data_IF_645789462256
#
_entry.id   IF_645789462256
#
_cell.length_a   1.000
_cell.length_b   1.000
_cell.length_c   1.000
_cell.angle_alpha   90.00
_cell.angle_beta   90.00
_cell.angle_gamma   90.00
#
_symmetry.space_group_name_H-M   'P 1'
#
loop_
_entity.id
_entity.type
_entity.pdbx_description
1 polymer ?
#
# COMPACT_ATOMS: atom_id res chain seq x y z
N UNK A 1 0.51 -11.20 10.72
CA UNK A 1 0.42 -11.57 9.56
C UNK A 1 1.59 -10.66 9.32
N UNK A 2 2.33 -11.26 8.44
CA UNK A 2 3.49 -10.87 7.66
C UNK A 2 2.71 -10.33 5.95
N UNK A 3 2.89 -9.48 5.72
CA UNK A 3 2.40 -9.01 4.11
C UNK A 3 3.55 -9.65 3.21
N UNK A 4 4.49 -9.99 3.26
CA UNK A 4 5.64 -10.51 2.42
C UNK A 4 6.58 -11.47 3.01
N UNK A 5 7.10 -12.57 2.80
CA UNK A 5 8.32 -13.66 2.63
C UNK A 5 9.63 -12.58 2.51
N UNK A 6 10.59 -14.05 2.72
CA UNK A 6 12.31 -13.44 2.73
C UNK A 6 12.45 -13.67 1.19
N UNK A 7 11.38 -14.29 0.46
CA UNK A 7 12.05 -14.80 -1.31
C UNK A 7 11.68 -13.21 -1.86
N UNK A 8 10.81 -12.88 -1.53
CA UNK A 8 10.27 -11.45 -1.84
C UNK A 8 11.59 -9.93 -1.51
N UNK A 9 12.30 -10.29 -0.66
CA UNK A 9 13.12 -9.19 0.15
C UNK A 9 14.20 -9.57 -0.83
N UNK A 10 14.42 -10.92 -1.12
CA UNK A 10 16.03 -11.42 -1.99
C UNK A 10 15.73 -11.09 -3.39
N UNK A 11 14.32 -10.70 -3.85
CA UNK A 11 14.76 -10.26 -5.27
C UNK A 11 15.26 -8.62 -5.43
N UNK A 12 15.19 -7.91 -4.26
CA UNK A 12 15.91 -6.96 -4.55
C UNK A 12 17.36 -6.39 -4.44
N UNK A 13 18.17 -8.22 -3.43
CA UNK A 13 19.17 -8.15 -3.83
C UNK A 13 20.01 -9.28 -4.72
N UNK A 14 19.30 -9.16 -6.39
CA UNK A 14 19.56 -10.06 -7.14
C UNK A 14 19.58 -11.39 -6.42
N UNK A 15 18.85 -11.61 -5.84
CA UNK A 15 18.19 -13.10 -5.65
C UNK A 15 19.94 -13.72 -5.01
N UNK A 16 20.50 -12.55 -3.97
CA UNK A 16 21.21 -13.28 -3.12
C UNK A 16 20.42 -13.91 -2.20
N UNK A 17 20.62 -15.11 -1.67
CA UNK A 17 20.10 -16.12 -0.72
C UNK A 17 20.12 -15.83 0.84
N UNK A 18 19.63 -15.61 1.83
CA UNK A 18 20.08 -15.01 3.14
C UNK A 18 20.76 -16.37 3.98
N UNK A 19 20.97 -17.58 3.73
CA UNK A 19 20.86 -19.19 3.67
C UNK A 19 22.34 -19.21 4.04
N UNK A 20 23.36 -18.21 3.72
CA UNK A 20 24.70 -18.62 2.87
C UNK A 20 25.77 -17.52 3.94
N UNK A 21 25.66 -18.04 5.27
CA UNK A 21 27.00 -17.75 5.91
C UNK A 21 27.39 -16.14 5.55
N UNK A 22 26.12 -15.43 5.75
CA UNK A 22 26.24 -13.59 5.14
C UNK A 22 26.19 -12.77 6.48
N UNK A 23 26.09 -11.68 6.49
CA UNK A 23 26.45 -10.64 6.65
C UNK A 23 24.71 -10.69 7.89
N UNK A 24 23.91 -11.05 6.86
CA UNK A 24 22.39 -11.15 7.16
C UNK A 24 22.02 -12.45 7.42
N UNK A 25 20.97 -13.32 8.17
CA UNK A 25 20.74 -14.40 8.18
C UNK A 25 19.14 -14.17 8.03
N UNK A 26 18.93 -15.64 7.33
CA UNK A 26 17.17 -15.66 7.03
C UNK A 26 16.13 -15.28 8.54
N UNK A 27 17.11 -16.09 9.24
CA UNK A 27 15.91 -15.76 10.84
C UNK A 27 15.58 -14.11 11.07
N UNK A 28 16.73 -13.05 10.77
CA UNK A 28 17.07 -12.12 10.91
C UNK A 28 15.98 -11.28 10.01
N UNK A 29 16.14 -11.61 8.85
CA UNK A 29 15.10 -11.09 7.63
C UNK A 29 13.65 -11.34 8.04
N UNK A 30 13.35 -12.59 8.50
CA UNK A 30 11.91 -13.05 9.43
C UNK A 30 11.05 -12.15 10.39
N UNK A 31 12.35 -12.16 11.07
CA UNK A 31 11.88 -11.09 11.97
C UNK A 31 12.15 -9.57 11.48
N UNK A 32 12.53 -8.87 10.89
CA UNK A 32 12.81 -8.12 10.18
C UNK A 32 11.45 -7.85 9.47
N UNK A 33 10.64 -8.57 8.77
CA UNK A 33 9.60 -8.57 8.07
C UNK A 33 8.43 -8.40 9.05
N UNK A 34 8.46 -9.62 9.95
CA UNK A 34 7.42 -9.34 10.95
C UNK A 34 7.03 -8.01 11.83
N UNK A 35 8.31 -7.50 12.22
CA UNK A 35 8.60 -6.56 13.17
C UNK A 35 7.79 -5.27 11.86
N UNK A 36 8.37 -5.05 10.83
CA UNK A 36 7.64 -3.90 9.86
C UNK A 36 6.16 -4.51 9.56
N UNK A 37 5.89 -5.64 9.29
CA UNK A 37 4.24 -5.78 9.74
C UNK A 37 3.40 -5.53 10.63
N UNK A 38 4.05 -5.64 11.61
CA UNK A 38 3.52 -5.21 12.89
C UNK A 38 3.45 -3.41 13.02
N UNK A 39 4.88 -2.72 12.20
CA UNK A 39 4.41 -1.54 12.46
C UNK A 39 3.74 -1.33 11.24
N UNK A 40 3.26 -1.51 9.92
CA UNK A 40 2.18 -1.68 9.48
C UNK A 40 1.07 -1.81 9.95
N UNK A 41 0.68 -2.84 10.30
CA UNK A 41 -0.81 -2.77 10.97
C UNK A 41 -1.07 -1.86 12.40
N UNK A 42 0.14 -1.27 12.91
CA UNK A 42 -0.37 -0.16 14.24
C UNK A 42 -0.54 0.81 13.62
N UNK A 43 0.18 1.34 12.31
CA UNK A 43 -0.35 2.58 11.61
C UNK A 43 -1.98 2.42 10.79
N UNK A 44 -1.91 1.19 10.57
CA UNK A 44 -3.71 1.21 9.65
C UNK A 44 -4.43 1.13 10.51
N UNK A 45 -4.58 0.97 11.95
CA UNK A 45 -5.36 0.16 13.08
C UNK A 45 -6.20 1.95 13.51
N UNK A 46 -5.86 3.09 13.34
CA UNK A 46 -6.60 4.12 13.32
C UNK A 46 -7.78 4.25 12.37
N UNK A 47 -7.36 3.15 11.58
CA UNK A 47 -8.72 4.00 10.04
C UNK A 47 -9.12 2.53 8.97
N UNK A 48 -8.47 1.58 9.83
CA UNK A 48 -8.80 0.31 9.32
C UNK A 48 -9.16 -0.67 9.83
N UNK A 49 -9.93 -1.59 9.53
CA UNK A 49 -10.44 -2.72 10.50
C UNK A 49 -9.23 -3.97 9.93
N UNK A 50 -8.54 -4.34 10.83
CA UNK A 50 -7.56 -5.49 10.51
C UNK A 50 -7.85 -7.11 11.05
N UNK A 51 -7.89 -8.18 9.86
CA UNK A 51 -6.84 -7.91 9.09
C UNK A 51 -7.43 -7.45 7.55
N UNK A 52 -6.59 -6.63 7.66
CA UNK A 52 -7.20 -6.50 5.61
C UNK A 52 -6.99 -7.64 4.69
N UNK A 53 -8.58 -7.83 4.01
CA UNK A 53 -8.51 -8.76 3.30
C UNK A 53 -8.71 -8.76 2.14
N UNK A 54 -8.89 -7.38 1.14
CA UNK A 54 -8.73 -7.24 0.18
C UNK A 54 -7.81 -7.62 -0.81
N UNK A 55 -7.20 -8.53 -2.17
CA UNK A 55 -6.27 -8.94 -2.51
C UNK A 55 -5.25 -7.88 -2.75
N UNK A 56 -6.04 -6.76 -3.48
CA UNK A 56 -5.50 -5.71 -3.72
C UNK A 56 -4.34 -4.68 -3.18
N UNK A 57 -5.12 -4.39 -2.17
CA UNK A 57 -4.73 -3.62 -0.80
C UNK A 57 -3.10 -4.81 -0.38
N UNK A 58 -3.41 -6.40 0.00
CA UNK A 58 -2.77 -7.29 0.48
C UNK A 58 -1.52 -6.95 -0.83
N UNK A 59 -1.42 -7.12 -1.47
CA UNK A 59 -0.44 -6.89 -2.87
C UNK A 59 0.27 -5.53 -2.38
N UNK A 60 -0.64 -4.35 -2.34
CA UNK A 60 0.17 -2.70 -1.87
C UNK A 60 1.07 -3.31 -1.15
N UNK A 61 0.52 -3.59 0.35
CA UNK A 61 1.06 -4.23 1.74
C UNK A 61 1.89 -4.69 1.60
N UNK A 62 2.07 -5.85 0.77
CA UNK A 62 3.17 -6.56 0.54
C UNK A 62 4.19 -5.40 -0.61
N UNK A 63 4.54 -4.91 -0.81
CA UNK A 63 5.25 -4.22 -1.78
C UNK A 63 5.54 -3.10 -0.57
N UNK A 64 4.79 -2.29 0.75
CA UNK A 64 5.49 -1.42 1.38
C UNK A 64 6.14 -2.46 2.48
N UNK A 65 5.49 -3.33 2.91
CA UNK A 65 6.41 -4.50 3.51
C UNK A 65 8.07 -4.71 3.54
N UNK A 66 7.90 -4.87 1.95
CA UNK A 66 9.53 -5.01 1.38
C UNK A 66 10.42 -3.79 0.98
N UNK A 67 9.20 -2.90 0.94
CA UNK A 67 10.17 -1.81 0.87
C UNK A 67 10.95 -1.00 1.98
N UNK A 68 10.10 -1.54 3.33
CA UNK A 68 10.97 -1.56 4.69
C UNK A 68 11.94 -2.05 4.77
N UNK A 69 11.80 -3.38 4.23
CA UNK A 69 12.52 -4.05 5.10
C UNK A 69 13.82 -4.22 4.33
N UNK A 70 13.76 -3.67 3.08
CA UNK A 70 15.23 -3.90 1.95
C UNK A 70 15.83 -2.08 2.45
N UNK A 71 14.95 -1.61 2.83
CA UNK A 71 15.49 -0.32 3.07
C UNK A 71 16.43 -0.15 4.48
N UNK A 72 16.10 -0.70 5.42
CA UNK A 72 16.21 -1.04 6.81
C UNK A 72 17.83 -1.91 6.33
N UNK A 73 17.63 -2.91 5.39
CA UNK A 73 18.82 -4.21 5.26
C UNK A 73 19.58 -3.15 4.31
N UNK A 74 19.28 -2.05 3.64
CA UNK A 74 20.64 -1.16 3.02
C UNK A 74 21.28 -0.03 3.70
N UNK A 75 20.42 -0.11 4.95
CA UNK A 75 20.93 1.01 5.94
C UNK A 75 22.26 0.31 7.06
N UNK A 76 21.73 -1.15 7.51
CA UNK A 76 22.81 -1.79 7.64
C UNK A 76 24.21 -2.05 6.86
N UNK A 77 23.71 -2.47 5.59
CA UNK A 77 24.77 -2.56 4.55
C UNK A 77 26.05 -1.74 4.50
N UNK A 78 25.37 -0.19 4.94
CA UNK A 78 26.02 0.90 4.58
C UNK A 78 27.50 1.17 5.89
N UNK A 79 27.40 -0.43 5.76
CA UNK A 79 29.41 -0.33 6.21
C UNK A 79 29.69 1.40 4.77
N UNK A 80 30.61 1.53 5.41
CA UNK A 80 31.76 3.01 4.75
C UNK A 80 32.36 2.38 3.88
N UNK A 81 32.65 2.45 2.90
CA UNK A 81 33.58 2.10 1.48
C UNK A 81 35.20 2.43 2.54
N UNK A 82 35.75 2.13 2.13
CA UNK A 82 37.57 2.47 2.35
C UNK A 82 37.71 3.69 2.00
N UNK A 83 37.01 4.01 1.16
CA UNK A 83 37.16 5.77 1.20
C UNK A 83 36.48 7.08 1.81
N UNK A 84 35.21 6.53 3.24
CA UNK A 84 34.38 7.76 3.22
C UNK A 84 33.26 7.91 2.64
N UNK A 85 32.91 7.26 1.38
CA UNK A 85 31.76 7.59 1.13
C UNK A 85 30.85 6.37 1.49
N UNK A 86 29.28 7.52 1.63
CA UNK A 86 28.20 6.69 1.94
C UNK A 86 27.23 6.28 0.74
N UNK A 87 27.14 4.53 0.54
CA UNK A 87 26.61 3.91 -0.65
C UNK A 87 25.05 4.48 -0.51
N UNK A 88 24.39 5.14 -2.31
CA UNK A 88 23.34 5.84 -2.34
C UNK A 88 21.92 4.93 -1.86
N UNK A 89 21.32 4.60 -0.57
CA UNK A 89 20.98 4.09 -0.22
C UNK A 89 19.27 4.29 -1.29
N UNK A 90 18.81 3.56 -1.46
CA UNK A 90 17.54 3.30 -1.80
C UNK A 90 17.05 4.04 -1.53
N UNK A 91 16.11 4.98 -1.87
CA UNK A 91 14.89 5.97 -0.62
C UNK A 91 13.77 5.01 0.11
N UNK A 92 13.67 3.74 -0.29
CA UNK A 92 12.57 2.78 -0.35
C UNK A 92 11.86 3.14 1.03
N UNK A 93 12.81 2.90 2.09
CA UNK A 93 12.24 2.90 3.19
C UNK A 93 11.36 4.28 3.30
N UNK A 94 11.92 5.65 3.11
CA UNK A 94 11.37 6.50 3.05
C UNK A 94 10.25 7.20 2.13
N UNK A 95 10.39 6.11 1.44
CA UNK A 95 8.71 6.00 -0.01
C UNK A 95 7.86 5.15 0.49
N UNK A 96 8.24 4.11 1.01
CA UNK A 96 7.10 2.71 2.18
C UNK A 96 6.21 4.03 3.47
N UNK A 97 7.58 4.86 4.04
CA UNK A 97 7.02 5.68 5.14
C UNK A 97 5.92 6.47 4.92
N UNK A 98 6.21 6.90 3.41
CA UNK A 98 5.13 8.17 3.03
C UNK A 98 3.93 7.80 2.82
N UNK A 99 4.32 6.53 2.06
CA UNK A 99 2.72 5.88 1.72
C UNK A 99 2.03 5.47 2.52
N UNK A 100 2.33 5.00 3.76
CA UNK A 100 2.42 4.73 4.99
C UNK A 100 1.49 5.65 6.10
N UNK A 101 2.06 7.38 5.79
CA UNK A 101 1.75 8.67 6.22
C UNK A 101 0.68 8.95 5.61
N UNK A 102 0.42 8.67 4.45
CA UNK A 102 -0.29 9.30 3.29
C UNK A 102 -1.81 8.02 3.51
N UNK A 103 -1.45 6.52 3.96
CA UNK A 103 -2.86 6.06 4.12
C UNK A 103 -3.61 6.52 5.56
N UNK A 104 -2.34 7.29 6.46
CA UNK A 104 -2.67 7.59 7.95
C UNK A 104 -3.81 8.71 7.93
N UNK A 105 -2.25 9.43 7.62
CA UNK A 105 -3.55 10.97 6.99
C UNK A 105 -4.49 10.75 6.16
N UNK A 106 -5.26 9.98 5.07
CA UNK A 106 -6.31 9.67 4.69
C UNK A 106 -5.83 10.52 3.16
N UNK A 107 -4.68 11.32 3.03
CA UNK A 107 -4.55 11.55 1.48
C UNK A 107 -4.47 10.69 0.51
N UNK A 108 -4.31 9.37 1.09
CA UNK A 108 -4.63 7.89 0.02
C UNK A 108 -5.56 7.13 0.87
N UNK A 109 -6.05 5.91 0.09
CA UNK A 109 -6.87 4.56 0.87
C UNK A 109 -7.20 3.56 0.10
N UNK A 110 -6.84 2.24 1.33
CA UNK A 110 -7.02 1.39 0.35
C UNK A 110 -8.17 1.12 0.16
N UNK A 111 -8.36 0.13 -0.69
CA UNK A 111 -9.85 -0.40 -1.57
C UNK A 111 -11.06 -0.91 -0.63
N UNK A 112 -10.68 -1.69 0.05
CA UNK A 112 -11.34 -1.99 1.58
C UNK A 112 -12.09 -1.28 2.11
N UNK A 113 -11.55 0.01 2.65
CA UNK A 113 -11.69 1.82 3.38
C UNK A 113 -12.47 2.26 2.12
N UNK A 114 -13.33 2.17 1.14
CA UNK A 114 -13.82 2.70 0.23
C UNK A 114 -15.16 1.97 0.98
N UNK A 115 -15.80 2.33 1.66
CA UNK A 115 -17.38 1.66 2.05
C UNK A 115 -17.99 2.51 0.27
N UNK A 116 -18.26 1.09 -0.08
CA UNK A 116 -19.31 1.42 -1.41
C UNK A 116 -20.95 2.26 -0.76
N UNK A 117 -20.76 3.49 -0.48
CA UNK A 117 -22.13 4.09 -0.18
C UNK A 117 -22.79 3.53 -1.03
N UNK A 118 -23.20 1.98 -1.49
CA UNK A 118 -24.17 1.53 -1.88
C UNK A 118 -24.87 0.91 -0.78
N UNK A 119 -25.51 1.38 0.61
CA UNK A 119 -26.84 0.55 0.94
C UNK A 119 -27.95 0.97 -0.18
N UNK A 120 -28.01 0.04 -1.10
CA UNK A 120 -29.24 -0.17 -2.14
C UNK A 120 -30.59 -0.61 -0.98
N UNK A 121 -31.14 0.23 -0.28
CA UNK A 121 -32.64 -0.06 0.25
C UNK A 121 -32.97 -0.05 -1.33
N UNK A 122 -33.72 -1.44 -1.54
CA UNK A 122 -34.84 -1.53 -2.71
C UNK A 122 -36.21 -1.11 -1.37
N UNK A 123 -36.21 0.65 -1.95
CA UNK A 123 -37.36 0.75 -1.29
C UNK A 123 -38.46 0.77 -2.69
N UNK A 124 -39.38 -1.00 -2.05
CA UNK A 124 -40.28 -1.43 -3.15
C UNK A 124 -41.32 -0.54 -2.55
N UNK A 125 -42.44 0.87 -3.29
CA UNK A 125 -43.43 0.58 -2.58
C UNK A 125 -44.56 -0.26 -2.48
N UNK A 126 -45.71 0.30 -2.25
CA UNK A 126 -46.97 -1.25 -1.52
C UNK A 126 -47.73 -1.24 -3.08
N UNK A 127 -47.02 -0.98 -4.04
CA UNK A 127 -47.50 -1.36 -5.39
C UNK A 127 -46.57 -2.02 -6.23
N UNK A 128 -45.50 -2.74 -5.38
CA UNK A 128 -44.41 -3.01 -6.70
C UNK A 128 -43.59 -2.18 -7.43
N UNK A 129 -43.38 -0.92 -7.16
CA UNK A 129 -42.65 0.09 -7.93
C UNK A 129 -41.69 0.62 -7.68
N UNK A 130 -40.08 0.46 -8.30
CA UNK A 130 -38.73 1.13 -7.67
C UNK A 130 -39.68 2.70 -7.74
N UNK A 131 -39.00 3.21 -6.39
CA UNK A 131 -38.81 4.79 -6.54
C UNK A 131 -37.51 4.74 -6.60
N UNK A 132 -36.69 5.84 -7.51
CA UNK A 132 -35.69 6.30 -7.39
C UNK A 132 -35.50 7.55 -6.57
N UNK A 133 -34.85 7.65 -5.50
CA UNK A 133 -34.79 8.59 -4.79
C UNK A 133 -33.21 9.43 -5.59
N UNK A 134 -33.46 10.02 -6.01
CA UNK A 134 -32.38 11.18 -6.50
C UNK A 134 -31.93 12.11 -5.09
N UNK A 135 -30.63 11.47 -4.68
CA UNK A 135 -29.65 12.26 -3.87
C UNK A 135 -29.04 13.03 -4.50
N UNK A 136 -29.01 14.15 -4.26
CA UNK A 136 -28.13 15.28 -4.63
C UNK A 136 -26.48 15.23 -3.67
N UNK A 137 -26.06 15.01 -4.36
CA UNK A 137 -24.45 14.95 -3.67
C UNK A 137 -23.88 16.84 -3.18
N UNK A 138 -23.89 16.75 -2.05
CA UNK A 138 -23.47 18.09 -1.87
C UNK A 138 -21.77 18.25 -2.09
N UNK A 139 -21.50 17.62 -2.26
CA UNK A 139 -19.99 17.45 -2.49
C UNK A 139 -18.95 17.29 -3.76
N UNK A 140 -19.86 16.79 -4.84
CA UNK A 140 -19.36 16.69 -5.86
C UNK A 140 -19.18 17.62 -6.46
N UNK A 141 -17.64 18.51 -6.54
CA UNK A 141 -17.34 19.09 -7.93
C UNK A 141 -17.67 18.47 -9.20
N UNK A 142 -17.72 19.18 -10.31
CA UNK A 142 -18.19 18.44 -11.15
C UNK A 142 -16.21 18.14 -12.23
N UNK A 143 -16.17 16.86 -11.73
CA UNK A 143 -15.02 16.47 -12.82
C UNK A 143 -15.88 15.77 -14.08
N UNK A 144 -15.60 16.43 -15.47
CA UNK A 144 -15.95 16.23 -16.47
C UNK A 144 -15.25 15.42 -17.17
N UNK A 145 -15.76 14.32 -17.74
CA UNK A 145 -14.52 12.70 -17.93
C UNK A 145 -14.68 12.67 -19.85
N UNK A 146 -13.78 13.27 -20.61
CA UNK A 146 -13.58 13.39 -21.79
C UNK A 146 -12.78 11.94 -22.48
N UNK A 147 -13.07 11.27 -23.41
CA UNK A 147 -13.15 9.82 -23.83
C UNK A 147 -12.07 10.37 -24.66
N UNK A 148 -10.88 10.09 -25.08
CA UNK A 148 -9.50 9.95 -25.65
C UNK A 148 -9.73 8.98 -26.32
N UNK A 149 -10.23 8.99 -27.75
CA UNK A 149 -10.54 7.59 -28.49
C UNK A 149 -9.08 7.31 -29.27
N UNK A 150 -7.81 8.03 -28.98
CA UNK A 150 -6.70 7.48 -29.93
C UNK A 150 -6.11 6.82 -28.88
N UNK A 151 -5.70 6.81 -27.67
CA UNK A 151 -5.31 6.17 -26.65
C UNK A 151 -6.43 5.01 -25.65
N UNK A 152 -7.68 5.05 -26.09
CA UNK A 152 -8.27 4.39 -25.33
C UNK A 152 -8.05 4.53 -23.69
N UNK A 153 -7.98 5.95 -23.07
CA UNK A 153 -7.81 5.78 -22.00
C UNK A 153 -8.67 6.82 -21.33
N UNK A 154 -9.11 6.84 -20.09
CA UNK A 154 -9.73 8.16 -19.42
C UNK A 154 -9.26 8.68 -18.84
N UNK A 155 -8.82 9.82 -18.86
CA UNK A 155 -8.05 10.93 -18.92
C UNK A 155 -9.54 11.90 -17.58
N UNK A 156 -8.86 12.02 -16.37
CA UNK A 156 -10.05 12.96 -15.65
C UNK A 156 -8.74 14.38 -15.55
N UNK A 157 -9.58 15.07 -15.67
CA UNK A 157 -8.94 16.66 -15.82
C UNK A 157 -9.69 17.17 -14.15
N UNK A 158 -9.10 17.80 -13.39
CA UNK A 158 -9.59 18.13 -12.41
C UNK A 158 -9.16 19.86 -12.62
N UNK A 159 -9.97 20.73 -12.94
CA UNK A 159 -9.25 22.40 -12.43
C UNK A 159 -8.97 22.71 -11.23
#
# INVERSE_FOLDING_TARGET
>A
MSYCDEHDVETYFYGRTFDCEGWLTSQEVASLIASEAQYIDMMLRCKYTLPITNNDDIQFLKMVNERLVVGIIDEMDRVVDQEGNLSRSRNFRKEAMGWLEALKSGKMRLASSSKGSNIKFNSIDSQGNTVEKRYKDAFAQPASTILDRERRTIVVVTE
#
